data_IF_956515217083
#
_entry.id   IF_956515217083
#
_cell.length_a   1.000
_cell.length_b   1.000
_cell.length_c   1.000
_cell.angle_alpha   90.00
_cell.angle_beta   90.00
_cell.angle_gamma   90.00
#
_symmetry.space_group_name_H-M   'P 1'
#
loop_
_entity.id
_entity.type
_entity.pdbx_description
1 polymer ?
#
# COMPACT_ATOMS: atom_id res chain seq x y z
N UNK A 1 -12.42 7.22 -4.54
CA UNK A 1 -13.53 7.29 -4.88
C UNK A 1 -14.33 5.84 -5.57
N UNK A 2 -13.70 4.90 -5.65
CA UNK A 2 -14.09 3.61 -6.38
C UNK A 2 -14.39 3.40 -7.51
N UNK A 3 -14.20 4.76 -8.42
CA UNK A 3 -15.02 4.71 -9.88
C UNK A 3 -14.03 5.27 -10.92
N UNK A 4 -12.63 5.16 -11.01
CA UNK A 4 -11.53 5.29 -11.71
C UNK A 4 -10.73 4.55 -11.48
N UNK A 5 -10.03 4.20 -12.39
CA UNK A 5 -8.60 3.24 -11.96
C UNK A 5 -7.80 3.82 -12.96
N UNK A 6 -6.06 3.48 -13.10
CA UNK A 6 -5.16 3.35 -13.52
C UNK A 6 -4.31 2.03 -13.91
N UNK A 7 -4.26 1.10 -14.28
CA UNK A 7 -3.46 0.09 -14.63
C UNK A 7 -1.92 -0.12 -15.96
N UNK A 8 -1.18 -0.31 -15.29
CA UNK A 8 -0.14 0.12 -16.63
C UNK A 8 0.92 -0.43 -15.94
N UNK A 9 2.49 -0.23 -16.49
CA UNK A 9 3.76 -0.32 -16.23
C UNK A 9 4.39 0.33 -15.60
N UNK A 10 4.31 1.58 -15.70
CA UNK A 10 4.69 2.66 -14.94
C UNK A 10 4.36 2.76 -13.39
N UNK A 11 5.83 2.13 -13.03
CA UNK A 11 6.12 2.98 -11.10
C UNK A 11 5.86 3.91 -10.99
N UNK A 12 5.86 4.53 -9.77
CA UNK A 12 5.39 6.04 -8.99
C UNK A 12 6.93 6.26 -8.72
N UNK A 13 7.77 6.38 -9.69
CA UNK A 13 9.40 6.85 -9.71
C UNK A 13 9.18 7.95 -11.08
N UNK A 14 10.58 8.86 -10.88
CA UNK A 14 11.30 9.21 -11.94
C UNK A 14 11.32 8.77 -13.29
N UNK A 15 11.98 7.72 -13.04
CA UNK A 15 12.30 6.35 -14.26
C UNK A 15 10.98 6.12 -15.15
N UNK A 16 9.87 5.85 -14.77
CA UNK A 16 8.50 5.57 -15.50
C UNK A 16 7.59 6.65 -15.73
N UNK A 17 7.69 8.00 -14.65
CA UNK A 17 6.83 8.86 -14.68
C UNK A 17 7.58 10.29 -16.01
N UNK A 18 8.72 10.03 -15.99
CA UNK A 18 9.98 10.88 -16.49
C UNK A 18 9.21 11.57 -18.15
N UNK A 19 8.90 10.07 -19.10
CA UNK A 19 8.66 10.09 -20.31
C UNK A 19 9.45 9.80 -21.19
N UNK A 20 10.74 10.44 -20.78
CA UNK A 20 12.06 10.11 -21.56
C UNK A 20 12.92 9.15 -21.47
N UNK A 21 12.78 8.98 -20.18
CA UNK A 21 14.00 8.05 -19.82
C UNK A 21 13.05 5.98 -19.64
N UNK A 22 12.44 5.44 -19.27
CA UNK A 22 11.73 4.28 -19.54
C UNK A 22 10.53 4.53 -20.09
N UNK A 23 10.08 3.73 -21.22
CA UNK A 23 8.75 3.42 -22.30
C UNK A 23 8.14 2.80 -21.33
N UNK A 24 6.86 3.71 -21.07
CA UNK A 24 6.07 2.81 -19.95
C UNK A 24 4.65 2.71 -20.94
N UNK A 25 3.62 1.78 -20.39
CA UNK A 25 2.07 2.10 -20.95
C UNK A 25 1.30 1.95 -19.91
N UNK A 26 0.20 2.51 -19.93
CA UNK A 26 -1.04 2.96 -18.79
C UNK A 26 -2.35 2.63 -19.19
N UNK A 27 -3.84 2.11 -18.84
CA UNK A 27 -4.77 2.67 -18.80
C UNK A 27 -5.21 3.07 -18.47
N UNK A 28 -5.96 4.50 -18.75
CA UNK A 28 -7.61 4.74 -17.46
C UNK A 28 -8.77 4.71 -17.96
N UNK A 29 -9.18 4.09 -16.87
CA UNK A 29 -10.63 3.91 -17.14
C UNK A 29 -12.13 3.94 -16.21
N UNK A 30 -12.77 4.55 -16.37
CA UNK A 30 -14.23 4.24 -15.16
C UNK A 30 -15.21 3.83 -16.31
N UNK A 31 -16.49 3.65 -15.43
CA UNK A 31 -17.51 3.28 -16.04
C UNK A 31 -18.61 4.49 -15.78
N UNK A 32 -19.05 5.06 -17.00
CA UNK A 32 -19.99 6.34 -16.82
C UNK A 32 -21.23 6.25 -16.35
N UNK A 33 -21.51 5.24 -16.04
CA UNK A 33 -23.08 4.83 -15.33
C UNK A 33 -22.67 4.27 -13.83
N UNK A 34 -21.85 4.39 -13.51
CA UNK A 34 -21.05 4.27 -12.10
C UNK A 34 -20.18 5.09 -11.57
N UNK A 35 -20.44 6.28 -11.73
CA UNK A 35 -19.72 7.92 -11.14
C UNK A 35 -20.41 7.83 -9.48
N UNK A 36 -18.84 8.38 -8.52
CA UNK A 36 -19.65 8.94 -7.53
C UNK A 36 -20.29 10.49 -7.07
N UNK A 37 -20.87 10.84 -8.16
CA UNK A 37 -21.23 11.96 -8.50
C UNK A 37 -22.40 12.24 -7.38
N UNK A 38 -23.39 11.54 -6.77
CA UNK A 38 -24.62 11.30 -6.20
C UNK A 38 -24.97 10.11 -5.38
N UNK A 39 -23.93 9.09 -5.79
CA UNK A 39 -24.28 8.50 -4.49
C UNK A 39 -22.97 7.18 -5.02
N UNK A 40 -22.41 6.34 -4.10
CA UNK A 40 -21.23 5.65 -4.47
C UNK A 40 -21.38 4.99 -5.27
N UNK A 41 -20.08 5.02 -5.82
CA UNK A 41 -19.97 4.14 -7.18
C UNK A 41 -19.53 2.58 -6.95
N UNK A 42 -20.34 1.79 -7.58
CA UNK A 42 -20.45 0.38 -7.10
C UNK A 42 -20.67 -0.51 -8.36
N UNK A 43 -19.69 -0.11 -9.43
CA UNK A 43 -18.97 -0.88 -10.44
C UNK A 43 -17.90 -2.00 -10.39
N UNK A 44 -17.66 -2.13 -11.43
CA UNK A 44 -16.43 -3.49 -11.63
C UNK A 44 -15.00 -2.52 -10.66
N UNK A 45 -14.76 -1.58 -10.98
CA UNK A 45 -13.61 -0.86 -9.61
C UNK A 45 -14.06 -0.84 -8.55
N UNK A 46 -15.08 -0.50 -8.08
CA UNK A 46 -15.55 -1.07 -6.60
C UNK A 46 -15.55 -2.42 -6.32
N UNK A 47 -15.79 -3.72 -7.29
CA UNK A 47 -15.45 -5.04 -6.89
C UNK A 47 -14.10 -5.94 -7.03
N UNK A 48 -13.57 -5.14 -8.09
CA UNK A 48 -12.26 -4.98 -7.73
C UNK A 48 -11.35 -4.90 -6.38
N UNK A 49 -11.39 -3.54 -6.21
CA UNK A 49 -11.18 -3.02 -4.64
C UNK A 49 -11.71 -3.85 -3.72
N UNK A 50 -12.15 -4.04 -3.33
CA UNK A 50 -12.97 -5.06 -2.95
C UNK A 50 -12.20 -6.08 -3.03
N UNK A 51 -12.68 -7.04 -3.87
CA UNK A 51 -11.54 -8.39 -4.11
C UNK A 51 -10.12 -8.75 -3.70
N UNK A 52 -9.39 -7.45 -3.95
CA UNK A 52 -8.44 -7.20 -3.29
C UNK A 52 -7.98 -7.05 -2.25
N UNK A 53 -8.79 -5.98 -1.22
CA UNK A 53 -9.39 -6.00 -0.18
C UNK A 53 -9.31 -7.32 0.80
N UNK A 54 -10.25 -8.08 0.24
CA UNK A 54 -10.82 -9.35 0.97
C UNK A 54 -9.43 -10.24 0.88
N UNK A 55 -8.56 -9.99 -0.76
CA UNK A 55 -7.02 -11.01 -0.64
C UNK A 55 -5.77 -10.54 0.31
N UNK A 56 -5.84 -9.04 0.33
CA UNK A 56 -4.76 -8.79 1.58
C UNK A 56 -5.77 -8.25 3.25
N UNK A 57 -6.63 -8.88 3.16
CA UNK A 57 -7.15 -8.37 4.69
C UNK A 57 -7.11 -9.89 5.48
N UNK A 58 -7.77 -10.70 4.40
CA UNK A 58 -8.30 -12.04 4.58
C UNK A 58 -9.97 -12.04 4.93
N UNK A 59 -10.43 -10.76 4.56
CA UNK A 59 -12.25 -10.29 4.94
C UNK A 59 -12.84 -9.29 4.60
N UNK A 60 -13.81 -9.33 4.71
CA UNK A 60 -14.49 -8.31 4.00
C UNK A 60 -15.48 -7.84 5.13
N UNK A 61 -15.76 -6.49 5.22
CA UNK A 61 -16.37 -5.69 6.06
C UNK A 61 -16.96 -5.00 5.71
N UNK A 62 -17.96 -4.00 6.33
CA UNK A 62 -19.00 -2.96 5.67
C UNK A 62 -18.09 -1.71 6.21
N UNK A 63 -17.65 -1.76 6.90
CA UNK A 63 -16.42 -0.51 6.88
C UNK A 63 -15.48 -0.58 5.62
N UNK A 64 -15.71 -1.38 4.83
CA UNK A 64 -14.26 -1.01 3.49
C UNK A 64 -15.25 -1.04 2.19
N UNK A 65 -16.30 -0.89 2.57
CA UNK A 65 -17.71 0.07 1.56
C UNK A 65 -17.71 1.45 1.67
N UNK A 66 -16.86 1.95 2.78
CA UNK A 66 -16.80 3.32 2.52
C UNK A 66 -15.04 3.92 3.07
N UNK A 67 -14.25 3.91 2.22
CA UNK A 67 -12.39 3.91 2.66
C UNK A 67 -12.52 5.18 3.06
N UNK A 68 -13.26 6.29 2.85
CA UNK A 68 -12.77 7.88 3.14
C UNK A 68 -13.62 8.08 4.89
N UNK A 69 -13.78 6.70 5.03
CA UNK A 69 -14.51 7.11 6.91
C UNK A 69 -13.30 7.18 7.62
N UNK A 70 -13.14 7.88 8.64
CA UNK A 70 -11.91 6.65 9.83
C UNK A 70 -11.96 5.71 10.23
N UNK A 71 -13.24 5.31 10.80
CA UNK A 71 -13.37 4.15 11.16
C UNK A 71 -12.90 2.71 9.89
N UNK A 72 -12.99 2.95 8.92
CA UNK A 72 -12.45 2.09 8.20
C UNK A 72 -10.56 2.17 8.25
N UNK A 73 -10.18 3.36 8.08
CA UNK A 73 -8.66 3.09 7.74
C UNK A 73 -8.14 2.70 9.38
N UNK A 74 -8.76 3.24 10.51
CA UNK A 74 -8.43 3.02 11.84
C UNK A 74 -8.71 1.60 11.67
N UNK A 75 -9.80 0.53 10.91
CA UNK A 75 -9.73 -0.74 10.88
C UNK A 75 -8.72 -1.45 10.42
N UNK A 76 -8.16 -0.96 8.58
CA UNK A 76 -7.62 -1.07 7.77
C UNK A 76 -5.56 -1.19 8.69
N UNK A 77 -5.28 -0.23 9.27
CA UNK A 77 -4.01 -0.50 9.99
C UNK A 77 -4.31 -1.12 11.30
N UNK A 78 -5.11 -1.21 12.33
CA UNK A 78 -5.09 -1.96 13.02
C UNK A 78 -5.07 -3.69 12.85
N UNK A 79 -5.50 -4.46 11.60
CA UNK A 79 -5.31 -5.45 11.35
C UNK A 79 -4.04 -5.74 10.66
N UNK A 80 -3.25 -4.43 9.79
CA UNK A 80 -2.04 -4.68 9.08
C UNK A 80 -0.99 -4.62 10.56
N UNK A 81 -1.52 -4.06 11.52
CA UNK A 81 -0.16 -3.82 12.72
C UNK A 81 -0.27 -5.16 13.38
N UNK A 82 -1.17 -5.84 13.57
CA UNK A 82 -1.62 -7.21 13.79
C UNK A 82 -1.05 -8.02 13.06
N UNK A 83 -1.08 -8.17 11.89
CA UNK A 83 -0.37 -8.70 10.74
C UNK A 83 0.87 -8.51 10.60
N UNK A 84 1.74 -7.38 10.78
CA UNK A 84 3.47 -7.12 10.87
C UNK A 84 3.57 -7.64 12.18
N UNK A 85 2.96 -7.85 13.45
CA UNK A 85 3.43 -8.27 14.50
C UNK A 85 3.57 -9.82 14.55
N UNK A 86 2.67 -10.54 13.90
CA UNK A 86 2.67 -11.96 13.21
C UNK A 86 3.83 -12.03 12.33
N UNK A 87 4.01 -11.60 11.59
CA UNK A 87 5.18 -11.81 10.70
C UNK A 87 6.53 -11.56 11.20
N UNK A 88 6.41 -10.43 11.88
CA UNK A 88 7.68 -10.18 12.63
C UNK A 88 7.70 -11.07 13.75
N UNK A 89 7.26 -11.74 14.60
CA UNK A 89 7.23 -12.78 15.62
C UNK A 89 8.01 -13.67 15.39
N UNK A 90 9.27 -14.20 16.53
CA UNK A 90 10.11 -15.22 16.40
C UNK A 90 9.06 -16.77 16.21
N UNK A 91 8.37 -16.60 16.64
CA UNK A 91 7.52 -17.96 16.81
C UNK A 91 6.17 -17.76 15.59
N UNK A 92 6.44 -19.24 14.77
CA UNK A 92 5.32 -19.11 13.89
C UNK A 92 4.08 -20.51 14.57
N UNK A 93 3.28 -19.63 15.02
CA UNK A 93 1.84 -21.12 15.20
C UNK A 93 1.31 -21.35 14.60
N UNK A 94 0.72 -20.88 12.95
CA UNK A 94 0.28 -20.67 12.24
C UNK A 94 -0.08 -19.43 11.01
N UNK A 95 -0.37 -19.74 10.05
CA UNK A 95 -0.39 -19.16 8.66
C UNK A 95 -0.98 -17.96 9.01
N UNK A 96 -0.07 -16.81 8.39
CA UNK A 96 -1.29 -15.62 8.33
C UNK A 96 -2.33 -15.60 7.97
N UNK A 97 -3.28 -14.88 8.75
CA UNK A 97 -4.82 -14.63 8.09
C UNK A 97 -4.86 -13.69 7.23
N UNK A 98 -3.75 -12.67 6.51
CA UNK A 98 -3.59 -12.29 5.51
C UNK A 98 -2.54 -11.66 5.58
N UNK A 99 -2.36 -10.69 4.09
CA UNK A 99 -0.96 -10.51 4.15
C UNK A 99 -0.61 -9.04 3.81
N UNK A 100 -1.66 -7.77 4.24
CA UNK A 100 -1.66 -6.44 4.79
C UNK A 100 -0.53 -6.08 5.91
N UNK A 101 0.40 -5.67 5.50
CA UNK A 101 0.96 -5.65 6.91
C UNK A 101 1.90 -3.85 7.22
N UNK A 102 1.90 -3.27 7.66
CA UNK A 102 1.95 -2.28 7.86
C UNK A 102 3.69 -1.89 7.84
N UNK A 103 3.54 -0.54 6.62
CA UNK A 103 5.27 -0.80 6.25
C UNK A 103 5.99 0.07 7.50
N UNK A 104 7.32 -1.04 8.01
CA UNK A 104 7.76 -1.00 9.37
C UNK A 104 8.38 0.12 9.37
N UNK A 105 8.02 1.50 9.46
CA UNK A 105 8.25 3.05 9.51
C UNK A 105 7.60 3.42 10.60
N UNK A 106 8.00 4.75 11.75
CA UNK A 106 7.35 5.18 12.31
C UNK A 106 6.93 6.89 11.55
N UNK A 107 6.07 7.77 12.11
CA UNK A 107 5.99 8.57 11.88
C UNK A 107 5.84 9.82 13.35
N UNK A 108 6.73 10.31 12.91
CA UNK A 108 6.82 11.83 14.28
C UNK A 108 5.86 12.63 14.39
N UNK A 109 5.49 13.18 15.37
CA UNK A 109 4.57 14.20 15.30
C UNK A 109 5.20 15.73 14.26
N UNK A 110 5.88 15.97 13.96
CA UNK A 110 7.09 16.57 13.01
C UNK A 110 6.51 16.20 11.58
N UNK A 111 6.49 14.71 11.10
CA UNK A 111 6.28 14.35 10.20
C UNK A 111 7.72 13.36 9.93
N UNK A 112 8.22 13.22 10.50
CA UNK A 112 9.87 12.70 10.28
C UNK A 112 9.68 11.00 10.05
N UNK A 113 10.43 10.28 9.05
CA UNK A 113 10.54 9.05 9.01
C UNK A 113 11.52 8.69 9.81
N UNK A 114 10.86 7.37 10.81
CA UNK A 114 11.78 6.59 12.01
C UNK A 114 11.87 5.48 11.82
N UNK A 115 12.80 4.65 12.30
CA UNK A 115 12.91 3.16 12.28
C UNK A 115 11.58 3.23 13.64
N UNK A 116 11.32 1.83 13.42
CA UNK A 116 10.37 1.31 15.09
C UNK A 116 11.29 0.89 15.84
N UNK A 117 10.74 0.98 17.25
CA UNK A 117 11.43 0.64 18.26
C UNK A 117 12.10 -0.98 18.33
N UNK A 118 13.18 -0.65 17.62
CA UNK A 118 14.04 -2.69 18.18
C UNK A 118 13.99 -3.22 16.52
N UNK A 119 13.28 -2.52 15.73
CA UNK A 119 13.64 -2.61 14.25
C UNK A 119 14.42 -1.86 13.40
N UNK A 120 15.69 -1.66 13.42
CA UNK A 120 16.93 -1.25 12.54
C UNK A 120 17.06 -1.96 10.90
N UNK A 121 16.58 -3.25 10.78
CA UNK A 121 16.71 -4.18 9.39
C UNK A 121 15.80 -4.58 9.20
N UNK A 122 15.13 -4.58 8.17
CA UNK A 122 14.11 -5.72 7.52
C UNK A 122 14.11 -7.24 8.19
N UNK A 123 13.06 -8.11 8.73
CA UNK A 123 13.01 -9.65 9.30
C UNK A 123 14.18 -10.16 8.44
N UNK A 124 14.42 -11.10 8.65
CA UNK A 124 15.84 -11.91 8.37
C UNK A 124 16.82 -11.38 8.01
N UNK A 125 17.21 -9.81 7.56
CA UNK A 125 18.23 -9.33 6.89
C UNK A 125 19.56 -8.20 7.82
N UNK A 126 19.86 -7.90 7.33
CA UNK A 126 20.70 -6.99 7.73
C UNK A 126 20.49 -5.51 6.55
N UNK A 127 19.78 -5.41 6.31
CA UNK A 127 18.92 -4.26 5.76
C UNK A 127 18.07 -3.24 6.15
N UNK A 128 18.63 -2.06 6.07
CA UNK A 128 18.22 -0.61 6.64
C UNK A 128 16.69 -0.38 6.19
N UNK A 129 15.83 -0.64 7.24
CA UNK A 129 14.62 -0.10 6.47
C UNK A 129 14.45 1.17 6.09
N UNK A 130 15.36 2.32 6.56
CA UNK A 130 14.81 3.37 5.81
C UNK A 130 16.10 4.22 4.69
N UNK A 131 16.92 2.76 4.52
CA UNK A 131 17.28 2.54 3.32
C UNK A 131 18.63 3.13 3.74
N UNK A 132 19.52 3.28 2.60
CA UNK A 132 20.67 4.55 3.10
C UNK A 132 21.15 4.98 1.54
N UNK A 133 21.83 6.18 1.60
CA UNK A 133 21.90 7.44 0.24
C UNK A 133 23.33 6.65 -0.20
N UNK A 134 23.44 6.16 -1.16
CA UNK A 134 24.74 5.77 -1.91
C UNK A 134 25.45 7.36 -2.29
N UNK A 135 26.76 7.03 -2.07
CA UNK A 135 27.88 7.55 -2.91
C UNK A 135 27.92 7.29 -3.90
N UNK A 136 27.88 6.49 -4.72
CA UNK A 136 28.53 5.78 -5.83
C UNK A 136 27.65 6.30 -7.04
N UNK A 137 26.28 5.71 -6.75
CA UNK A 137 25.34 5.89 -7.69
C UNK A 137 24.60 7.04 -7.66
N UNK A 138 24.69 7.51 -9.02
CA UNK A 138 24.08 9.01 -9.39
C UNK A 138 21.92 8.83 -9.13
N UNK A 139 21.44 9.45 -8.57
CA UNK A 139 20.01 9.65 -8.45
C UNK A 139 19.37 9.57 -9.79
N UNK A 140 19.88 9.74 -11.01
CA UNK A 140 19.15 9.03 -12.68
C UNK A 140 19.32 7.78 -12.40
N UNK A 141 19.62 6.99 -11.99
CA UNK A 141 20.11 5.29 -12.12
C UNK A 141 18.87 4.91 -10.69
N UNK A 142 18.67 6.17 -9.79
CA UNK A 142 17.52 4.98 -8.64
C UNK A 142 16.87 6.07 -8.10
N UNK A 143 16.12 6.94 -9.40
CA UNK A 143 14.79 7.62 -8.76
C UNK A 143 13.80 7.34 -10.34
#
# INVERSE_FOLDING_TARGET
DDEYIIVGSANINQRSMDGSRDSEIAMGAYQPYHLATREPARGQIHGFRMALWYEHLGMLDDLFLQPQSLECIRKVNRIADKYWDLYSSDNLDRDLPGHLLTYPVGITNDGEVTQLPGLEFFPDTKASVLGTKSDYMPPILTT
#
